data_IF_350117376592
#
_entry.id   IF_350117376592
#
_cell.length_a   1.000
_cell.length_b   1.000
_cell.length_c   1.000
_cell.angle_alpha   90.00
_cell.angle_beta   90.00
_cell.angle_gamma   90.00
#
_symmetry.space_group_name_H-M   'P 1'
#
loop_
_entity.id
_entity.type
_entity.pdbx_description
1 polymer ?
#
# COMPACT_ATOMS: atom_id res chain seq x y z
N UNK A 1 6.84 29.70 -3.15
CA UNK A 1 5.94 28.63 -2.82
C UNK A 1 6.61 27.25 -1.83
N UNK A 2 6.24 26.99 -0.96
CA UNK A 2 6.50 25.74 -0.60
C UNK A 2 5.69 24.30 -0.91
N UNK A 3 7.12 23.80 -1.50
CA UNK A 3 5.90 22.06 -2.48
C UNK A 3 5.67 20.77 -1.32
N UNK A 4 4.64 20.29 -1.82
CA UNK A 4 4.10 19.24 -1.15
C UNK A 4 5.51 18.38 -0.81
N UNK A 5 6.47 17.94 -2.02
CA UNK A 5 7.39 17.27 -1.07
C UNK A 5 8.70 17.88 -1.75
N UNK A 6 9.75 17.42 -0.79
CA UNK A 6 11.08 18.68 -0.87
C UNK A 6 12.15 17.45 -1.52
N UNK A 7 11.89 17.00 -2.10
CA UNK A 7 12.85 16.29 -3.33
C UNK A 7 12.01 16.16 -4.33
N UNK A 8 10.58 17.21 -4.73
CA UNK A 8 10.24 17.04 -6.42
C UNK A 8 10.77 18.79 -6.61
N UNK A 9 11.24 18.94 -7.71
CA UNK A 9 11.34 20.32 -8.56
C UNK A 9 9.86 21.22 -8.75
N UNK A 10 9.75 22.34 -8.21
CA UNK A 10 8.72 23.51 -8.42
C UNK A 10 7.84 23.49 -9.46
N UNK A 11 8.29 22.55 -10.67
CA UNK A 11 7.45 22.58 -12.27
C UNK A 11 7.40 21.50 -12.07
N UNK A 12 8.02 20.41 -11.82
CA UNK A 12 7.33 19.23 -11.56
C UNK A 12 5.99 19.08 -10.62
N UNK A 13 6.13 19.20 -9.60
CA UNK A 13 4.57 19.25 -8.74
C UNK A 13 3.73 20.02 -9.00
N UNK A 14 3.91 21.47 -10.37
CA UNK A 14 2.84 22.22 -10.73
C UNK A 14 2.14 21.25 -11.85
N UNK A 15 3.01 20.74 -12.69
CA UNK A 15 2.75 19.44 -13.80
C UNK A 15 1.95 18.69 -13.23
N UNK A 16 2.22 18.03 -11.86
CA UNK A 16 1.23 16.92 -11.22
C UNK A 16 0.24 17.83 -10.62
N UNK A 17 0.01 18.76 -10.41
CA UNK A 17 -0.91 19.03 -9.98
C UNK A 17 -2.17 19.93 -10.80
N UNK A 18 -1.93 20.56 -11.90
CA UNK A 18 -2.45 20.61 -13.02
C UNK A 18 -3.09 19.46 -13.84
N UNK A 19 -2.39 18.02 -13.81
CA UNK A 19 -3.11 16.60 -14.12
C UNK A 19 -3.53 16.08 -13.15
N UNK A 20 -3.71 16.12 -12.15
CA UNK A 20 -4.83 15.81 -11.09
C UNK A 20 -5.72 16.68 -10.94
N UNK A 21 -5.83 17.75 -11.19
CA UNK A 21 -7.27 18.64 -10.96
C UNK A 21 -8.11 18.61 -12.40
N UNK A 22 -7.16 18.42 -13.69
CA UNK A 22 -7.96 18.14 -15.06
C UNK A 22 -8.32 16.29 -15.23
N UNK A 23 -8.05 15.47 -14.00
CA UNK A 23 -8.41 14.05 -14.19
C UNK A 23 -10.17 14.26 -13.20
N UNK A 24 -10.56 13.14 -14.01
CA UNK A 24 -11.96 13.11 -13.52
C UNK A 24 -12.08 12.34 -12.38
N UNK A 25 -13.36 12.75 -11.57
CA UNK A 25 -13.28 11.76 -9.97
C UNK A 25 -13.15 10.37 -10.15
N UNK A 26 -13.31 9.56 -11.24
CA UNK A 26 -13.85 8.53 -11.55
C UNK A 26 -12.19 7.93 -11.83
N UNK A 27 -12.16 9.03 -13.32
CA UNK A 27 -9.89 8.85 -12.46
C UNK A 27 -9.39 8.51 -11.75
N UNK A 28 -9.19 9.71 -10.59
CA UNK A 28 -8.45 9.59 -9.05
C UNK A 28 -9.21 8.25 -9.07
N UNK A 29 -10.00 8.01 -8.30
CA UNK A 29 -10.19 6.99 -8.23
C UNK A 29 -9.61 5.36 -8.40
N UNK A 30 -9.25 5.19 -9.89
CA UNK A 30 -9.32 4.53 -10.67
C UNK A 30 -7.49 4.40 -10.41
N UNK A 31 -6.58 5.75 -10.54
CA UNK A 31 -5.38 5.61 -9.73
C UNK A 31 -4.74 5.11 -8.49
N UNK A 32 -5.73 5.67 -7.44
CA UNK A 32 -5.72 5.42 -5.80
C UNK A 32 -5.89 3.97 -6.20
N UNK A 33 -7.00 3.00 -6.59
CA UNK A 33 -7.01 1.80 -6.24
C UNK A 33 -6.03 1.27 -6.93
N UNK A 34 -5.48 1.37 -7.94
CA UNK A 34 -4.31 0.54 -8.68
C UNK A 34 -3.12 1.05 -7.80
N UNK A 35 -3.11 1.93 -7.13
CA UNK A 35 -1.82 2.01 -6.43
C UNK A 35 -1.95 1.43 -5.06
N UNK A 36 -2.98 1.22 -4.84
CA UNK A 36 -4.00 0.13 -3.52
C UNK A 36 -2.86 -0.84 -3.92
N UNK A 37 -3.31 -1.62 -5.12
CA UNK A 37 -2.71 -2.62 -5.52
C UNK A 37 -1.77 -3.26 -5.35
N UNK A 38 -0.95 -2.26 -6.14
CA UNK A 38 0.34 -1.93 -6.04
C UNK A 38 1.29 -2.20 -4.96
N UNK A 39 1.09 -1.45 -3.56
CA UNK A 39 1.51 -1.52 -2.45
C UNK A 39 1.25 -2.76 -1.72
N UNK A 40 0.22 -3.40 -1.65
CA UNK A 40 -0.19 -4.57 -1.71
C UNK A 40 0.75 -5.69 -1.85
N UNK A 41 1.07 -5.98 -3.71
CA UNK A 41 1.96 -6.56 -3.62
C UNK A 41 3.39 -6.84 -3.33
N UNK A 42 3.75 -5.32 -3.11
CA UNK A 42 4.92 -5.23 -3.16
C UNK A 42 5.17 -5.67 -1.36
N UNK A 43 4.30 -4.83 -0.97
CA UNK A 43 4.43 -5.50 0.76
C UNK A 43 4.41 -7.01 0.58
N UNK A 44 3.59 -7.62 0.29
CA UNK A 44 3.36 -9.27 0.11
C UNK A 44 4.82 -9.62 -0.54
N UNK A 45 5.93 -9.31 -1.93
CA UNK A 45 6.74 -9.31 -1.99
C UNK A 45 8.05 -9.46 -1.38
N UNK A 46 8.11 -8.27 -0.49
CA UNK A 46 8.73 -8.38 0.78
C UNK A 46 8.22 -9.13 2.00
N UNK A 47 7.21 -9.44 1.97
CA UNK A 47 7.34 -10.94 3.33
C UNK A 47 7.50 -11.98 3.37
N UNK A 48 7.40 -12.47 1.47
CA UNK A 48 8.02 -13.55 0.89
C UNK A 48 9.32 -13.51 1.17
N UNK A 49 10.65 -12.72 0.64
CA UNK A 49 11.73 -12.36 0.91
C UNK A 49 12.26 -12.65 2.38
N UNK A 50 11.18 -11.61 3.48
CA UNK A 50 12.29 -11.96 4.81
C UNK A 50 11.30 -12.90 5.32
N UNK A 51 10.62 -13.98 4.79
CA UNK A 51 9.71 -15.13 5.17
C UNK A 51 9.59 -16.12 4.60
N UNK A 52 10.79 -16.77 3.74
CA UNK A 52 11.25 -17.28 2.60
C UNK A 52 10.46 -19.06 2.84
N UNK A 53 10.34 -19.47 3.81
CA UNK A 53 9.67 -20.81 4.37
C UNK A 53 8.21 -20.77 4.90
N UNK A 54 7.75 -19.67 5.00
CA UNK A 54 6.70 -19.16 5.48
C UNK A 54 5.01 -19.79 4.44
N UNK A 55 4.25 -20.29 5.12
CA UNK A 55 3.25 -20.87 4.20
C UNK A 55 2.37 -19.28 3.57
N UNK A 56 2.02 -19.76 2.27
CA UNK A 56 1.06 -18.52 1.47
C UNK A 56 -0.05 -17.67 2.60
N UNK A 57 -0.78 -18.81 3.23
CA UNK A 57 -1.47 -18.68 4.43
C UNK A 57 -1.19 -17.41 5.29
N UNK A 58 -0.08 -18.11 5.79
CA UNK A 58 0.66 -16.89 6.98
C UNK A 58 1.73 -15.63 6.90
N UNK A 59 1.72 -15.56 5.34
CA UNK A 59 2.15 -14.73 4.80
C UNK A 59 1.15 -13.60 4.21
N UNK A 60 -0.22 -13.86 3.98
CA UNK A 60 -1.29 -12.90 3.74
C UNK A 60 -1.48 -12.92 5.07
N UNK A 61 -1.46 -13.29 6.12
CA UNK A 61 -1.79 -13.46 7.53
C UNK A 61 -1.23 -11.98 7.91
N UNK A 62 0.45 -12.31 7.94
CA UNK A 62 1.27 -11.12 8.00
C UNK A 62 0.72 -9.65 7.14
N UNK A 63 0.23 -9.84 6.14
CA UNK A 63 -0.25 -8.85 5.56
C UNK A 63 -1.12 -8.29 5.76
N UNK A 64 -2.01 -8.82 6.16
CA UNK A 64 -3.63 -8.05 7.04
C UNK A 64 -2.46 -7.11 8.19
N UNK A 65 -2.38 -7.84 9.08
CA UNK A 65 -1.46 -7.15 10.06
C UNK A 65 -0.39 -5.60 9.40
N UNK A 66 0.07 -5.89 8.13
CA UNK A 66 0.73 -4.79 7.83
C UNK A 66 0.03 -3.33 7.22
N UNK A 67 -1.43 -4.17 6.64
CA UNK A 67 -2.05 -3.18 5.86
C UNK A 67 -3.15 -2.60 7.01
N UNK A 68 -3.55 -2.89 7.67
CA UNK A 68 -4.98 -2.53 8.43
C UNK A 68 -4.32 -2.51 10.02
N UNK A 69 -3.26 -2.56 10.63
CA UNK A 69 -2.70 -2.95 11.83
C UNK A 69 -3.43 -4.42 12.46
N UNK A 70 -2.57 -4.55 13.53
CA UNK A 70 -2.67 -5.83 14.22
C UNK A 70 -3.89 -5.88 14.51
N UNK A 71 -4.67 -5.04 15.33
CA UNK A 71 -6.28 -5.18 15.92
C UNK A 71 -7.28 -5.26 14.94
N UNK A 72 -7.46 -4.63 13.98
CA UNK A 72 -7.99 -4.95 13.16
C UNK A 72 -8.20 -6.24 12.07
N UNK A 73 -6.87 -6.41 11.71
CA UNK A 73 -6.52 -7.79 11.27
C UNK A 73 -7.05 -9.12 12.09
N UNK A 74 -6.73 -9.19 13.44
CA UNK A 74 -6.93 -9.61 14.24
C UNK A 74 -8.54 -10.14 13.95
N UNK A 75 -9.36 -8.45 14.37
CA UNK A 75 -10.49 -8.95 14.55
C UNK A 75 -11.07 -9.49 13.14
N UNK A 76 -10.42 -9.22 11.81
CA UNK A 76 -11.01 -9.62 10.63
C UNK A 76 -10.89 -11.16 10.22
N UNK A 77 -9.54 -11.09 10.41
CA UNK A 77 -8.93 -12.33 9.68
C UNK A 77 -8.21 -13.57 11.01
N UNK A 78 -8.64 -13.41 12.38
CA UNK A 78 -8.49 -14.00 13.47
C UNK A 78 -6.54 -13.61 14.15
N UNK A 79 -6.08 -14.28 14.88
CA UNK A 79 -5.09 -13.90 15.64
C UNK A 79 -4.17 -14.67 14.55
N UNK A 80 -2.50 -14.28 14.39
CA UNK A 80 -1.43 -14.89 13.71
C UNK A 80 -1.23 -16.12 14.93
N UNK A 81 -1.02 -16.87 13.40
CA UNK A 81 -0.78 -17.86 14.61
C UNK A 81 0.54 -18.22 15.19
N UNK A 82 1.09 -18.48 16.56
CA UNK A 82 2.10 -18.25 16.97
C UNK A 82 3.22 -19.09 16.35
N UNK A 83 3.21 -20.53 15.59
CA UNK A 83 3.71 -21.46 15.03
C UNK A 83 2.65 -22.36 14.16
N UNK A 84 3.54 -22.90 13.17
CA UNK A 84 3.34 -24.11 12.60
C UNK A 84 4.42 -25.16 12.06
#
# INVERSE_FOLDING_TARGET
MRTLAEDTHPEAERVLLELLRDASPARKLGMVLSANRTGRLLAFAGLRERHPNESAARLKRRLADLWLGPELAARAYGPLPDHE
#
